data_IF_701088128241
#
_entry.id   IF_701088128241
#
_cell.length_a   1.000
_cell.length_b   1.000
_cell.length_c   1.000
_cell.angle_alpha   90.00
_cell.angle_beta   90.00
_cell.angle_gamma   90.00
#
_symmetry.space_group_name_H-M   'P 1'
#
loop_
_entity.id
_entity.type
_entity.pdbx_description
1 polymer ?
#
# COMPACT_ATOMS: atom_id res chain seq x y z
N UNK A 1 70.36 14.14 31.27
CA UNK A 1 69.76 13.61 30.56
C UNK A 1 68.09 14.01 30.09
N UNK A 2 67.89 15.18 31.45
CA UNK A 2 67.01 16.02 30.42
C UNK A 2 66.50 16.91 28.96
N UNK A 3 67.74 17.70 29.03
CA UNK A 3 67.90 18.18 28.06
C UNK A 3 68.26 17.59 26.68
N UNK A 4 68.45 16.15 26.40
CA UNK A 4 68.56 15.41 25.37
C UNK A 4 67.25 14.92 24.76
N UNK A 5 66.29 15.05 25.92
CA UNK A 5 64.72 14.36 25.05
C UNK A 5 63.95 15.36 24.44
N UNK A 6 64.26 16.37 24.54
CA UNK A 6 63.95 17.68 24.29
C UNK A 6 64.25 18.35 22.37
N UNK A 7 65.49 17.13 22.50
CA UNK A 7 65.69 17.68 21.03
C UNK A 7 65.18 15.98 20.01
N UNK A 8 64.52 15.83 20.45
CA UNK A 8 63.84 14.65 19.40
C UNK A 8 62.49 15.40 18.61
N UNK A 9 62.95 15.07 17.22
CA UNK A 9 62.68 15.37 16.01
C UNK A 9 61.01 15.09 16.28
N UNK A 10 60.72 14.07 16.50
CA UNK A 10 59.76 13.38 17.04
C UNK A 10 58.50 13.93 17.95
N UNK A 11 59.48 14.35 18.67
CA UNK A 11 58.61 15.43 20.08
C UNK A 11 57.94 16.67 19.31
N UNK A 12 58.91 17.34 18.55
CA UNK A 12 58.81 18.29 18.18
C UNK A 12 57.51 19.10 17.58
N UNK A 13 57.16 17.62 16.28
CA UNK A 13 55.89 17.41 15.45
C UNK A 13 55.03 16.61 16.16
N UNK A 14 55.22 16.15 17.11
CA UNK A 14 54.01 15.85 18.29
C UNK A 14 53.42 16.98 18.48
N UNK A 15 54.31 17.96 19.20
CA UNK A 15 53.72 19.49 20.02
C UNK A 15 53.12 20.01 18.56
N UNK A 16 53.25 20.13 17.22
CA UNK A 16 52.81 20.69 16.86
C UNK A 16 51.43 20.46 16.57
N UNK A 17 51.24 19.19 16.31
CA UNK A 17 50.21 18.17 15.87
C UNK A 17 49.04 18.71 17.08
N UNK A 18 49.68 18.27 18.38
CA UNK A 18 48.72 19.06 19.04
C UNK A 18 48.05 20.58 19.35
N UNK A 19 49.27 21.18 18.68
CA UNK A 19 48.96 22.59 18.81
C UNK A 19 47.63 23.07 17.61
N UNK A 20 47.62 22.25 16.34
CA UNK A 20 47.58 22.43 15.40
C UNK A 20 46.10 21.64 15.48
N UNK A 21 45.10 20.68 16.60
CA UNK A 21 44.98 20.29 16.70
C UNK A 21 43.76 21.03 18.17
N UNK A 22 44.39 21.92 18.81
CA UNK A 22 43.67 22.71 19.88
C UNK A 22 43.05 23.84 18.88
N UNK A 23 44.03 23.95 18.12
CA UNK A 23 43.59 25.49 17.31
C UNK A 23 42.38 25.10 16.40
N UNK A 24 42.02 23.61 15.73
CA UNK A 24 40.53 23.49 15.22
C UNK A 24 39.83 23.34 16.24
N UNK A 25 39.87 22.61 17.77
CA UNK A 25 39.12 22.40 18.06
C UNK A 25 38.34 24.03 18.77
N UNK A 26 39.18 25.16 19.32
CA UNK A 26 39.03 26.39 19.30
C UNK A 26 37.81 26.61 18.34
N UNK A 27 38.11 26.64 17.29
CA UNK A 27 37.97 27.19 15.80
C UNK A 27 36.62 26.61 15.91
N UNK A 28 36.00 25.12 16.12
CA UNK A 28 35.06 24.50 16.15
C UNK A 28 34.18 25.34 17.20
N UNK A 29 34.43 25.09 18.26
CA UNK A 29 33.94 25.80 19.58
C UNK A 29 33.22 27.32 18.87
N UNK A 30 34.31 27.89 18.25
CA UNK A 30 33.91 29.50 18.06
C UNK A 30 32.73 29.47 17.09
N UNK A 31 32.37 28.69 15.96
CA UNK A 31 32.12 28.39 14.96
C UNK A 31 30.42 27.84 15.35
N UNK A 32 30.62 26.63 16.24
CA UNK A 32 29.67 25.80 16.71
C UNK A 32 28.54 26.83 17.95
N UNK A 33 29.28 27.88 18.86
CA UNK A 33 28.75 28.36 19.55
C UNK A 33 27.80 29.27 19.69
N UNK A 34 28.01 30.20 18.54
CA UNK A 34 26.69 30.89 17.89
C UNK A 34 25.33 30.39 17.35
N UNK A 35 25.76 29.15 16.85
CA UNK A 35 24.81 28.43 16.55
C UNK A 35 24.06 27.53 17.76
N UNK A 36 24.89 26.94 18.67
CA UNK A 36 24.32 26.44 20.13
C UNK A 36 24.77 27.31 21.07
N UNK A 37 23.30 28.28 21.26
CA UNK A 37 23.05 28.01 23.00
C UNK A 37 23.11 27.55 23.93
N UNK A 38 24.09 26.74 24.73
CA UNK A 38 23.92 26.19 25.54
C UNK A 38 23.70 26.68 27.00
N UNK A 39 22.39 26.48 27.21
CA UNK A 39 22.39 26.84 29.04
C UNK A 39 22.19 25.31 29.62
N UNK A 40 22.18 25.91 30.94
CA UNK A 40 22.12 25.09 32.14
C UNK A 40 21.07 23.99 31.95
N UNK A 41 20.36 23.68 31.08
CA UNK A 41 19.18 23.31 30.64
C UNK A 41 19.10 22.34 29.62
N UNK A 42 20.42 22.18 28.79
CA UNK A 42 20.72 21.76 27.41
C UNK A 42 20.61 22.84 26.37
N UNK A 43 20.73 22.09 25.22
CA UNK A 43 20.88 22.75 23.42
C UNK A 43 19.49 23.69 23.81
N UNK A 44 19.63 24.90 23.55
CA UNK A 44 18.27 25.79 23.32
C UNK A 44 18.27 26.47 21.60
N UNK A 45 17.39 25.77 21.04
CA UNK A 45 17.07 26.09 19.97
C UNK A 45 16.79 27.73 19.87
N UNK A 46 16.80 28.36 18.92
CA UNK A 46 16.57 29.82 18.15
C UNK A 46 15.62 29.99 18.31
N UNK A 47 14.80 30.59 18.45
CA UNK A 47 13.22 30.99 18.17
C UNK A 47 13.13 30.95 17.15
N UNK A 48 13.86 31.55 16.18
CA UNK A 48 13.56 31.44 14.41
C UNK A 48 14.26 29.75 13.98
N UNK A 49 14.69 29.07 14.91
CA UNK A 49 14.65 27.71 14.77
C UNK A 49 13.60 26.68 14.69
N UNK A 50 13.36 27.08 16.45
CA UNK A 50 11.97 26.61 16.58
C UNK A 50 11.13 26.67 15.97
N UNK A 51 10.24 28.04 15.39
CA UNK A 51 9.69 28.75 14.53
C UNK A 51 9.67 27.76 13.14
N UNK A 52 11.08 27.84 12.35
CA UNK A 52 11.01 27.05 11.03
C UNK A 52 10.61 25.98 11.05
N UNK A 53 11.11 25.32 12.32
CA UNK A 53 10.62 23.26 12.47
C UNK A 53 9.73 23.25 13.06
N UNK A 54 8.78 24.02 13.46
CA UNK A 54 7.11 23.65 13.81
C UNK A 54 6.74 24.04 12.23
N UNK A 55 6.70 25.44 11.92
CA UNK A 55 6.56 25.81 10.30
C UNK A 55 6.20 24.58 9.59
N UNK A 56 7.28 23.78 9.10
CA UNK A 56 8.17 22.66 8.60
C UNK A 56 7.19 21.60 9.29
N UNK A 57 7.13 21.14 10.51
CA UNK A 57 6.52 20.66 10.40
C UNK A 57 5.12 20.15 10.85
N UNK A 58 4.49 21.41 10.85
CA UNK A 58 2.82 21.75 10.23
C UNK A 58 2.55 21.48 9.40
N UNK A 59 3.53 22.21 8.27
CA UNK A 59 3.24 21.81 6.63
C UNK A 59 3.51 20.05 5.86
N UNK A 60 4.45 19.42 6.62
CA UNK A 60 4.20 17.44 6.54
C UNK A 60 3.16 17.69 6.76
N UNK A 61 2.92 17.58 8.57
CA UNK A 61 1.44 17.26 8.66
C UNK A 61 0.19 17.58 7.92
N UNK A 62 0.25 18.66 7.31
CA UNK A 62 -0.90 18.88 6.78
C UNK A 62 -1.02 18.88 5.36
N UNK A 63 0.30 18.22 4.82
CA UNK A 63 0.25 17.35 3.57
C UNK A 63 -0.45 15.95 3.91
N UNK A 64 0.09 15.21 4.74
CA UNK A 64 0.19 13.52 5.00
C UNK A 64 -1.33 13.80 5.53
N UNK A 65 -1.96 14.50 5.95
CA UNK A 65 -3.43 14.14 6.52
C UNK A 65 -4.33 14.97 5.37
N UNK A 66 -3.75 15.87 4.49
CA UNK A 66 -4.40 15.93 3.07
C UNK A 66 -4.60 15.19 2.67
N UNK A 67 -3.32 14.14 2.31
CA UNK A 67 -3.18 12.88 1.27
C UNK A 67 -4.48 12.19 1.84
N UNK A 68 -3.98 11.81 3.08
CA UNK A 68 -5.32 10.47 4.22
C UNK A 68 -6.64 11.04 3.20
N UNK A 69 -6.92 12.13 3.95
CA UNK A 69 -8.60 12.64 3.48
C UNK A 69 -9.16 12.54 2.00
N UNK A 70 -8.07 12.62 1.16
CA UNK A 70 -8.30 12.61 -0.49
C UNK A 70 -8.29 10.74 -0.99
N UNK A 71 -7.92 10.20 0.02
CA UNK A 71 -7.68 8.94 -0.31
C UNK A 71 -9.00 8.28 0.63
N UNK A 72 -9.29 8.59 1.55
CA UNK A 72 -10.69 8.19 2.19
C UNK A 72 -11.96 8.52 1.61
N UNK A 73 -11.80 10.08 1.31
CA UNK A 73 -12.72 10.71 0.36
C UNK A 73 -13.11 9.84 -1.10
N UNK A 74 -11.80 9.15 -1.61
CA UNK A 74 -11.95 8.42 -2.64
C UNK A 74 -13.07 7.29 -2.41
N UNK A 75 -12.28 6.65 -1.78
CA UNK A 75 -12.64 5.13 -1.16
C UNK A 75 -14.37 5.35 -0.57
N UNK A 76 -15.06 6.58 -0.29
CA UNK A 76 -16.18 6.59 0.21
C UNK A 76 -16.87 7.64 -1.08
N UNK A 77 -16.37 7.85 -2.01
CA UNK A 77 -16.90 8.11 -3.16
C UNK A 77 -17.19 6.79 -4.57
N UNK A 78 -16.40 5.85 -4.08
CA UNK A 78 -16.52 4.32 -4.41
C UNK A 78 -17.84 3.62 -3.97
N UNK A 79 -17.98 3.57 -2.30
CA UNK A 79 -18.91 3.03 -1.47
C UNK A 79 -20.43 3.90 -2.24
N UNK A 80 -20.24 4.89 -2.19
CA UNK A 80 -21.51 5.78 -2.75
C UNK A 80 -21.89 5.56 -4.50
N UNK A 81 -21.48 5.30 -5.02
CA UNK A 81 -21.17 4.82 -6.68
C UNK A 81 -22.27 3.76 -6.08
N UNK A 82 -21.31 2.78 -5.66
CA UNK A 82 -22.01 1.32 -5.55
C UNK A 82 -23.62 1.26 -4.62
N UNK A 83 -23.55 1.80 -3.89
CA UNK A 83 -24.26 2.02 -3.34
C UNK A 83 -25.81 2.08 -4.01
N UNK A 84 -25.72 3.39 -5.13
CA UNK A 84 -26.50 4.23 -5.77
C UNK A 84 -26.75 3.46 -7.23
N UNK A 85 -25.41 2.57 -7.47
CA UNK A 85 -25.75 1.69 -8.92
C UNK A 85 -26.75 0.33 -8.05
N UNK A 86 -26.91 -0.05 -7.24
CA UNK A 86 -27.60 -1.31 -6.20
C UNK A 86 -28.88 -0.47 -6.48
N UNK A 87 -29.32 0.83 -6.64
CA UNK A 87 -30.51 1.39 -6.68
C UNK A 87 -31.30 1.73 -7.86
N UNK A 88 -30.74 1.50 -8.80
CA UNK A 88 -30.61 1.99 -10.25
C UNK A 88 -30.92 1.47 -11.13
N UNK A 89 -30.15 0.02 -10.92
CA UNK A 89 -29.70 -0.80 -12.75
C UNK A 89 -30.56 -1.69 -12.69
N UNK A 90 -31.40 -2.50 -13.35
CA UNK A 90 -31.75 -3.75 -14.00
C UNK A 90 -30.78 -3.62 -15.10
N UNK A 91 -28.92 -4.31 -14.33
CA UNK A 91 -28.21 -4.44 -14.94
C UNK A 91 -28.07 -6.27 -15.42
N UNK A 92 -27.17 -6.38 -16.63
CA UNK A 92 -26.67 -7.69 -16.65
C UNK A 92 -25.73 -8.24 -16.23
N UNK A 93 -25.96 -9.48 -14.91
CA UNK A 93 -25.20 -9.60 -13.98
C UNK A 93 -23.68 -9.73 -14.23
N UNK A 94 -23.54 -10.08 -15.17
CA UNK A 94 -22.00 -10.38 -16.17
C UNK A 94 -21.33 -9.28 -15.71
N UNK A 95 -21.76 -7.68 -16.00
CA UNK A 95 -21.31 -6.41 -15.87
C UNK A 95 -21.18 -6.03 -14.42
N UNK A 96 -21.87 -6.99 -13.72
CA UNK A 96 -21.44 -6.17 -12.57
C UNK A 96 -20.41 -6.98 -11.59
N UNK A 97 -19.88 -8.03 -11.81
CA UNK A 97 -19.17 -9.00 -11.45
C UNK A 97 -17.54 -7.94 -12.39
N UNK A 98 -17.89 -7.66 -13.53
CA UNK A 98 -16.58 -6.96 -14.38
C UNK A 98 -16.44 -6.01 -13.97
N UNK A 99 -17.16 -5.16 -13.24
CA UNK A 99 -17.32 -3.53 -13.01
C UNK A 99 -17.05 -4.02 -11.24
N UNK A 100 -17.11 -4.91 -10.51
CA UNK A 100 -16.24 -5.17 -9.17
C UNK A 100 -14.76 -5.26 -9.17
N UNK A 101 -14.38 -6.31 -10.20
CA UNK A 101 -13.28 -6.23 -10.59
C UNK A 101 -12.49 -5.71 -11.05
N UNK A 102 -13.08 -4.60 -11.84
CA UNK A 102 -12.27 -3.20 -12.43
C UNK A 102 -12.29 -2.00 -11.42
N UNK A 103 -12.97 -1.74 -10.76
CA UNK A 103 -13.25 -0.71 -9.52
C UNK A 103 -11.63 -1.57 -8.45
N UNK A 104 -11.97 -2.99 -8.35
CA UNK A 104 -10.51 -3.00 -7.13
C UNK A 104 -9.16 -3.10 -7.80
N UNK A 105 -9.43 -3.07 -9.28
CA UNK A 105 -8.22 -3.47 -9.82
C UNK A 105 -7.59 -1.54 -9.51
N UNK A 106 -8.72 -0.77 -9.87
CA UNK A 106 -8.66 1.03 -10.13
C UNK A 106 -8.44 1.34 -8.78
N UNK A 107 -8.76 0.94 -7.64
CA UNK A 107 -8.18 1.22 -6.25
C UNK A 107 -6.66 0.73 -5.88
N UNK A 108 -6.66 -0.66 -6.18
CA UNK A 108 -4.87 -1.37 -5.92
C UNK A 108 -4.65 -1.48 -7.16
N UNK A 109 -4.03 -0.56 -7.47
CA UNK A 109 -3.17 -0.41 -9.13
C UNK A 109 -1.45 -1.03 -9.01
N UNK A 110 -1.43 -1.41 -7.62
CA UNK A 110 -0.19 -2.03 -7.23
C UNK A 110 -0.32 -3.64 -7.39
N UNK A 111 -1.22 -3.84 -7.09
CA UNK A 111 -1.83 -5.34 -6.79
C UNK A 111 -1.96 -6.15 -7.60
N UNK A 112 -2.07 -7.78 -7.97
CA UNK A 112 -2.93 -8.10 -8.51
C UNK A 112 -4.08 -9.25 -8.23
N UNK A 113 -4.65 -10.06 -8.26
CA UNK A 113 -6.05 -10.30 -8.35
C UNK A 113 -6.47 -11.39 -8.85
N UNK A 114 -6.79 -12.16 -8.28
CA UNK A 114 -6.94 -13.56 -8.48
C UNK A 114 -8.56 -14.30 -8.23
N UNK A 115 -9.34 -14.22 -9.06
CA UNK A 115 -10.98 -14.75 -9.16
C UNK A 115 -10.70 -16.43 -9.50
N UNK A 116 -11.17 -17.01 -8.24
CA UNK A 116 -11.77 -18.25 -8.49
C UNK A 116 -13.11 -18.76 -7.87
N UNK A 117 -13.92 -18.93 -9.33
CA UNK A 117 -15.23 -19.98 -8.93
C UNK A 117 -15.29 -21.27 -8.36
N UNK A 118 -16.07 -21.72 -7.15
CA UNK A 118 -16.17 -22.73 -6.67
C UNK A 118 -17.58 -23.51 -7.52
N UNK A 119 -17.43 -24.46 -8.04
CA UNK A 119 -19.07 -25.15 -8.20
C UNK A 119 -19.14 -26.80 -8.06
N UNK A 120 -19.52 -27.14 -6.63
CA UNK A 120 -18.89 -28.01 -5.88
C UNK A 120 -17.90 -28.34 -5.91
N UNK A 121 -17.35 -29.56 -6.19
CA UNK A 121 -16.08 -29.80 -6.38
C UNK A 121 -14.81 -29.16 -7.19
N UNK A 122 -15.26 -28.41 -8.40
CA UNK A 122 -15.11 -27.84 -9.41
C UNK A 122 -14.80 -26.57 -9.18
N UNK A 123 -13.30 -26.05 -9.35
CA UNK A 123 -12.62 -24.88 -9.29
C UNK A 123 -12.30 -24.52 -10.58
N UNK A 124 -12.98 -23.03 -11.65
CA UNK A 124 -12.90 -22.34 -12.51
C UNK A 124 -11.67 -20.80 -12.14
N UNK A 125 -10.65 -20.55 -12.79
CA UNK A 125 -10.36 -19.57 -11.80
C UNK A 125 -10.29 -18.59 -13.85
N UNK A 126 -10.71 -17.66 -13.09
CA UNK A 126 -11.40 -16.49 -14.12
C UNK A 126 -10.24 -16.06 -14.54
N UNK A 127 -10.14 -15.00 -15.44
CA UNK A 127 -9.77 -14.48 -16.71
C UNK A 127 -10.17 -13.69 -17.66
N UNK A 128 -10.01 -11.89 -17.84
CA UNK A 128 -10.17 -11.39 -18.75
C UNK A 128 -9.64 -10.62 -19.81
N UNK A 129 -9.24 -10.68 -20.93
CA UNK A 129 -8.53 -10.19 -21.65
C UNK A 129 -8.28 -8.81 -21.70
N UNK A 130 -9.02 -7.48 -21.01
CA UNK A 130 -8.67 -6.38 -20.85
C UNK A 130 -8.48 -5.89 -19.74
N UNK A 131 -8.31 -7.34 -18.35
CA UNK A 131 -7.75 -6.79 -16.97
C UNK A 131 -6.63 -7.30 -16.94
N UNK A 132 -5.57 -6.94 -17.06
CA UNK A 132 -4.22 -7.90 -17.43
C UNK A 132 -3.99 -8.22 -15.61
N UNK A 133 -4.46 -7.53 -14.90
CA UNK A 133 -3.74 -7.40 -13.38
C UNK A 133 -4.90 -9.04 -12.67
N UNK A 134 -5.53 -8.91 -13.42
CA UNK A 134 -6.29 -10.46 -13.04
C UNK A 134 -5.99 -11.81 -13.62
N UNK A 135 -4.91 -12.24 -12.85
CA UNK A 135 -3.88 -13.08 -12.99
C UNK A 135 -4.42 -14.68 -12.67
N UNK A 136 -3.89 -15.71 -13.15
CA UNK A 136 -3.44 -16.98 -12.05
C UNK A 136 -3.19 -17.14 -10.79
N UNK A 137 -3.65 -17.43 -10.16
CA UNK A 137 -2.89 -17.90 -8.79
C UNK A 137 -1.69 -18.37 -8.82
N UNK A 138 -0.59 -17.90 -8.50
CA UNK A 138 0.99 -18.66 -8.61
C UNK A 138 0.84 -18.99 -7.25
N UNK A 139 1.38 -20.43 -6.75
CA UNK A 139 1.10 -21.02 -5.90
C UNK A 139 2.38 -20.05 -4.86
N UNK A 140 3.95 -19.66 -5.62
CA UNK A 140 4.73 -19.23 -5.09
C UNK A 140 4.91 -18.02 -4.61
N UNK A 141 3.50 -17.41 -4.62
CA UNK A 141 3.17 -15.90 -4.32
C UNK A 141 2.23 -16.10 -3.05
N UNK A 142 2.92 -15.92 -1.79
CA UNK A 142 1.75 -15.56 -0.59
C UNK A 142 0.29 -14.34 -1.09
N UNK A 143 -0.13 -14.69 -0.85
CA UNK A 143 -2.03 -13.89 -0.59
C UNK A 143 -1.38 -13.17 0.23
N UNK A 144 -1.96 -11.59 0.25
CA UNK A 144 -1.79 -10.29 1.19
C UNK A 144 -3.27 -10.42 1.86
N UNK A 145 -4.08 -10.76 1.01
CA UNK A 145 -5.54 -10.71 1.37
C UNK A 145 -6.85 -11.70 0.51
N UNK A 146 -7.31 -12.67 1.31
CA UNK A 146 -7.92 -13.43 0.77
C UNK A 146 -9.57 -13.48 1.51
N UNK A 147 -10.52 -13.48 0.23
CA UNK A 147 -12.34 -13.34 0.58
C UNK A 147 -12.95 -13.76 -0.07
N UNK A 148 -13.64 -15.31 0.50
CA UNK A 148 -14.45 -16.22 -0.03
C UNK A 148 -16.10 -15.44 0.06
N UNK A 149 -16.55 -15.14 -1.32
CA UNK A 149 -18.11 -14.71 -0.85
C UNK A 149 -19.18 -15.96 -1.87
N UNK A 150 -19.91 -16.18 -1.18
CA UNK A 150 -20.81 -16.76 -0.69
C UNK A 150 -22.66 -16.54 -1.08
N UNK A 151 -22.86 -16.17 -2.16
CA UNK A 151 -24.27 -15.93 -2.43
C UNK A 151 -25.53 -16.57 -2.42
N UNK A 152 -25.29 -17.89 -2.94
CA UNK A 152 -25.77 -19.15 -2.99
C UNK A 152 -25.23 -20.86 -2.26
N UNK A 153 -26.00 -21.13 -1.99
CA UNK A 153 -25.37 -22.53 -1.98
C UNK A 153 -24.51 -23.23 -2.66
N UNK A 154 -24.66 -23.13 -4.07
CA UNK A 154 -24.28 -23.98 -5.28
C UNK A 154 -22.84 -23.65 -5.60
N UNK A 155 -22.65 -21.74 -5.38
CA UNK A 155 -21.14 -21.56 -6.24
C UNK A 155 -20.76 -20.92 -4.71
N UNK A 156 -19.46 -20.33 -5.18
CA UNK A 156 -18.36 -19.43 -4.76
C UNK A 156 -17.57 -18.87 -5.18
N UNK A 157 -17.51 -17.39 -5.06
CA UNK A 157 -15.93 -16.79 -5.93
C UNK A 157 -15.30 -16.66 -4.32
N UNK A 158 -14.16 -17.05 -4.63
CA UNK A 158 -12.93 -16.74 -4.15
C UNK A 158 -11.98 -15.61 -4.62
N UNK A 159 -11.65 -14.63 -3.87
CA UNK A 159 -10.90 -13.32 -4.92
C UNK A 159 -9.75 -13.25 -3.36
N UNK A 160 -8.53 -13.27 -3.94
CA UNK A 160 -7.33 -13.61 -3.82
C UNK A 160 -6.54 -11.82 -4.49
N UNK A 161 -5.99 -11.05 -3.34
CA UNK A 161 -4.76 -10.03 -3.83
C UNK A 161 -3.32 -10.25 -3.64
N UNK A 162 -2.44 -9.90 -4.24
CA UNK A 162 -1.15 -10.02 -4.34
C UNK A 162 -0.68 -8.56 -4.29
N UNK A 163 -0.11 -8.60 -3.26
CA UNK A 163 0.97 -7.63 -3.17
C UNK A 163 2.34 -8.15 -3.47
N UNK A 164 3.30 -7.45 -4.04
CA UNK A 164 4.46 -7.79 -4.34
C UNK A 164 5.20 -7.07 -2.80
N UNK A 165 4.88 -5.86 -2.23
CA UNK A 165 5.93 -5.20 -1.04
C UNK A 165 4.29 -4.78 0.39
N UNK A 166 4.47 -5.08 1.28
CA UNK A 166 3.85 -4.14 2.15
C UNK A 166 2.39 -5.09 2.21
N UNK A 167 1.66 -5.53 3.32
CA UNK A 167 0.39 -5.95 3.63
C UNK A 167 -0.62 -5.13 3.58
N UNK A 168 -2.02 -5.35 3.50
CA UNK A 168 -3.32 -4.58 3.08
C UNK A 168 -3.01 -4.01 4.67
N UNK A 169 -3.78 -2.50 4.33
CA UNK A 169 -4.16 -1.63 5.86
C UNK A 169 -4.89 -2.24 6.18
N UNK A 170 -5.61 -2.62 7.72
CA UNK A 170 -6.66 -2.28 7.75
C UNK A 170 -8.26 -1.89 7.09
N UNK A 171 -7.95 -0.26 6.94
CA UNK A 171 -8.79 0.16 6.14
C UNK A 171 -8.82 -0.49 5.26
N UNK A 172 -7.82 -0.55 4.10
CA UNK A 172 -7.95 -1.30 2.61
C UNK A 172 -9.14 -2.91 2.90
N UNK A 173 -8.98 -3.17 3.89
CA UNK A 173 -9.18 -4.87 4.44
C UNK A 173 -10.99 -4.21 4.22
N UNK A 174 -11.21 -3.31 5.00
CA UNK A 174 -12.92 -2.73 5.76
C UNK A 174 -13.37 -2.40 3.96
N UNK A 175 -12.80 -1.52 3.38
CA UNK A 175 -13.06 -0.85 1.81
C UNK A 175 -13.47 -2.12 1.27
N UNK A 176 -12.45 -3.47 0.94
CA UNK A 176 -12.77 -4.55 0.17
C UNK A 176 -14.02 -4.57 0.51
N UNK A 177 -14.27 -5.23 1.65
CA UNK A 177 -14.78 -6.35 2.64
C UNK A 177 -16.67 -5.64 1.93
N UNK A 178 -16.40 -4.00 2.10
CA UNK A 178 -17.80 -3.34 1.94
C UNK A 178 -18.07 -3.55 0.86
N UNK A 179 -17.26 -3.42 -0.76
CA UNK A 179 -17.50 -3.55 -1.71
C UNK A 179 -18.07 -4.76 -2.18
N UNK A 180 -17.54 -5.74 -1.59
CA UNK A 180 -18.03 -7.05 -1.92
C UNK A 180 -19.26 -7.69 -1.11
N UNK A 181 -19.84 -7.25 -0.01
CA UNK A 181 -21.04 -7.31 0.94
C UNK A 181 -22.10 -6.48 -0.39
N UNK A 182 -21.61 -5.38 -0.75
CA UNK A 182 -22.84 -5.07 -1.46
C UNK A 182 -23.29 -5.32 -2.64
N UNK A 183 -22.20 -5.64 -3.51
CA UNK A 183 -22.14 -6.69 -4.88
C UNK A 183 -22.84 -7.63 -4.44
N UNK A 184 -22.50 -8.76 -3.42
CA UNK A 184 -22.99 -9.97 -2.63
C UNK A 184 -24.30 -9.65 -2.27
N UNK A 185 -24.81 -8.80 -1.93
CA UNK A 185 -26.44 -8.08 -1.45
C UNK A 185 -27.40 -8.45 -2.78
N UNK A 186 -26.47 -7.51 -3.66
CA UNK A 186 -26.95 -7.58 -4.73
C UNK A 186 -27.47 -8.55 -5.95
N UNK A 187 -26.59 -9.36 -5.68
CA UNK A 187 -26.49 -10.87 -6.53
C UNK A 187 -27.38 -11.98 -5.88
N UNK A 188 -27.09 -12.01 -4.76
CA UNK A 188 -28.37 -12.67 -3.78
C UNK A 188 -30.21 -12.34 -4.00
N UNK A 189 -30.14 -11.34 -4.07
CA UNK A 189 -31.51 -10.85 -4.14
C UNK A 189 -31.75 -10.99 -5.60
N UNK A 190 -31.16 -10.45 -6.78
CA UNK A 190 -31.90 -10.58 -8.06
C UNK A 190 -31.23 -12.08 -8.45
N UNK A 191 -31.28 -13.05 -7.60
CA UNK A 191 -30.95 -14.96 -7.21
C UNK A 191 -30.39 -14.90 -8.76
N UNK A 192 -29.16 -14.91 -8.82
CA UNK A 192 -27.75 -14.82 -10.69
C UNK A 192 -27.17 -16.20 -10.27
N UNK A 193 -27.51 -16.61 -11.52
CA UNK A 193 -26.34 -18.02 -11.35
C UNK A 193 -24.76 -17.53 -11.59
N UNK A 194 -24.46 -18.31 -11.65
CA UNK A 194 -22.85 -18.21 -11.70
C UNK A 194 -22.55 -17.99 -13.18
N UNK A 195 -23.20 -18.64 -14.22
CA UNK A 195 -23.37 -18.68 -15.81
C UNK A 195 -23.43 -17.03 -15.59
N UNK A 196 -24.17 -16.44 -15.48
CA UNK A 196 -24.55 -15.22 -15.24
C UNK A 196 -23.91 -14.40 -15.08
N UNK A 197 -23.03 -14.54 -13.97
CA UNK A 197 -21.95 -13.24 -13.57
C UNK A 197 -20.89 -13.87 -14.16
N UNK A 198 -20.00 -14.88 -14.57
CA UNK A 198 -19.11 -14.94 -14.87
C UNK A 198 -19.19 -15.02 -16.40
N UNK A 199 -20.34 -14.67 -17.41
CA UNK A 199 -20.52 -14.34 -18.55
C UNK A 199 -19.84 -13.62 -19.69
N UNK A 200 -18.75 -12.47 -19.01
CA UNK A 200 -17.90 -11.69 -19.73
C UNK A 200 -16.35 -12.67 -18.92
N UNK A 201 -16.19 -13.39 -18.69
CA UNK A 201 -14.85 -13.96 -17.75
C UNK A 201 -14.35 -15.26 -18.75
N UNK A 202 -13.43 -15.44 -19.94
CA UNK A 202 -12.93 -16.51 -19.55
C UNK A 202 -12.71 -17.84 -18.32
N UNK A 203 -12.79 -18.78 -18.53
CA UNK A 203 -13.11 -19.72 -17.07
C UNK A 203 -11.81 -20.99 -17.83
N UNK A 204 -10.92 -20.58 -16.99
CA UNK A 204 -9.51 -21.55 -17.42
C UNK A 204 -10.23 -23.09 -16.37
N UNK A 205 -9.42 -24.07 -17.19
CA UNK A 205 -9.53 -25.57 -16.02
C UNK A 205 -11.19 -25.65 -16.63
N UNK A 206 -11.84 -25.45 -17.64
CA UNK A 206 -13.42 -25.45 -17.67
C UNK A 206 -13.73 -27.08 -18.52
N UNK A 207 -14.60 -28.09 -17.30
CA UNK A 207 -14.39 -29.29 -18.11
C UNK A 207 -15.51 -29.09 -19.54
N UNK A 208 -16.32 -28.82 -19.71
CA UNK A 208 -16.97 -28.10 -20.71
C UNK A 208 -16.57 -27.60 -21.62
N UNK A 209 -14.96 -27.18 -21.65
CA UNK A 209 -14.19 -26.67 -22.74
C UNK A 209 -13.82 -28.13 -23.39
N UNK A 210 -14.50 -28.69 -23.80
CA UNK A 210 -14.57 -30.00 -24.95
C UNK A 210 -13.63 -29.32 -26.24
N UNK A 211 -12.96 -28.12 -26.66
CA UNK A 211 -12.33 -28.00 -27.52
C UNK A 211 -11.43 -28.45 -27.83
N UNK A 212 -11.08 -29.82 -28.54
CA UNK A 212 -9.94 -30.48 -29.41
C UNK A 212 -8.71 -29.48 -29.64
N UNK A 213 -7.52 -29.52 -29.40
CA UNK A 213 -6.73 -29.01 -30.13
C UNK A 213 -6.02 -30.28 -30.59
N UNK A 214 -6.53 -30.75 -32.20
CA UNK A 214 -5.54 -31.56 -32.68
C UNK A 214 -3.89 -31.05 -32.65
#
# INVERSE_FOLDING_TARGET
FIPQLVQSFTLVVLARVVLVAIGVVLIMICLFFPLFRVGKEGVQWTREQEEEITRASAEIIGAEVEELIQQESFRWSIIHRWLRFYAVQEGNPGVWLRDLVATILEAFPKERLSITLQEGEKLFVLQHPLLSKLVIPDGAVAETFGLKLRFRPDYALYFYLYADEGGLSAIDEHFLLILCEIFGGKAQAAGVTWNELVAYFQLVNNPMDGSGIK
#
